data_IF_126850343724
#
_entry.id   IF_126850343724
#
_cell.length_a   1.000
_cell.length_b   1.000
_cell.length_c   1.000
_cell.angle_alpha   90.00
_cell.angle_beta   90.00
_cell.angle_gamma   90.00
#
_symmetry.space_group_name_H-M   'P 1'
#
loop_
_entity.id
_entity.type
_entity.pdbx_description
1 polymer ?
#
# COMPACT_ATOMS: atom_id res chain seq x y z
N UNK A 1 -23.41 18.52 0.44
CA UNK A 1 -23.22 18.20 1.34
C UNK A 1 -22.10 16.70 1.37
N UNK A 2 -23.30 15.60 1.56
CA UNK A 2 -23.42 14.01 1.56
C UNK A 2 -22.07 13.24 0.65
N UNK A 3 -22.03 14.14 -1.18
CA UNK A 3 -20.55 13.27 -1.73
C UNK A 3 -19.37 14.00 -0.61
N UNK A 4 -19.41 15.29 -0.79
CA UNK A 4 -18.07 15.75 -0.04
C UNK A 4 -17.66 15.13 1.32
N UNK A 5 -18.73 14.20 2.13
CA UNK A 5 -18.14 14.21 3.13
C UNK A 5 -17.42 12.78 2.85
N UNK A 6 -18.38 11.87 2.10
CA UNK A 6 -18.10 10.42 1.74
C UNK A 6 -16.26 10.61 0.99
N UNK A 7 -16.62 11.66 0.14
CA UNK A 7 -14.66 11.41 -0.48
C UNK A 7 -13.97 12.10 1.00
N UNK A 8 -13.96 12.97 1.90
CA UNK A 8 -13.19 12.96 3.10
C UNK A 8 -12.95 11.64 3.77
N UNK A 9 -13.76 11.00 4.37
CA UNK A 9 -14.34 9.11 4.52
C UNK A 9 -13.06 8.48 3.61
N UNK A 10 -13.09 8.53 2.54
CA UNK A 10 -12.72 7.69 1.62
C UNK A 10 -10.88 7.76 1.70
N UNK A 11 -10.28 8.91 1.72
CA UNK A 11 -9.43 9.41 1.59
C UNK A 11 -8.82 9.53 3.55
N UNK A 12 -9.55 9.55 4.48
CA UNK A 12 -9.37 9.30 5.91
C UNK A 12 -9.02 7.37 5.68
N UNK A 13 -9.54 6.93 5.28
CA UNK A 13 -9.83 5.71 5.27
C UNK A 13 -8.52 5.07 4.55
N UNK A 14 -7.88 5.65 3.49
CA UNK A 14 -6.50 4.92 2.75
C UNK A 14 -5.52 5.63 3.83
N UNK A 15 -5.46 7.12 4.57
CA UNK A 15 -4.55 7.52 5.24
C UNK A 15 -4.10 6.63 6.36
N UNK A 16 -5.09 6.02 6.94
CA UNK A 16 -4.99 5.33 8.35
C UNK A 16 -5.04 4.00 7.93
N UNK A 17 -5.10 3.30 6.92
CA UNK A 17 -4.29 2.14 6.56
C UNK A 17 -3.03 2.46 6.24
N UNK A 18 -2.28 3.57 5.64
CA UNK A 18 -1.11 3.82 5.29
C UNK A 18 -0.83 4.05 6.88
N UNK A 19 -1.37 4.44 7.74
CA UNK A 19 -0.58 4.70 8.83
C UNK A 19 -0.48 3.46 9.91
N UNK A 20 -1.13 2.41 9.83
CA UNK A 20 -1.50 1.69 10.37
C UNK A 20 -1.06 0.33 9.97
N UNK A 21 -0.85 0.22 8.65
CA UNK A 21 -0.43 -0.89 8.00
C UNK A 21 1.35 -1.46 8.13
N UNK A 22 1.69 -2.64 8.79
CA UNK A 22 2.84 -2.94 8.67
C UNK A 22 3.65 -4.29 8.42
N UNK A 23 4.61 -4.25 7.64
CA UNK A 23 4.85 -5.54 7.73
C UNK A 23 6.38 -5.72 8.53
N UNK A 24 6.38 -6.51 9.81
CA UNK A 24 7.81 -6.84 10.67
C UNK A 24 8.52 -7.81 9.88
N UNK A 25 9.36 -7.77 9.53
CA UNK A 25 10.44 -8.30 8.70
C UNK A 25 11.73 -8.72 9.99
N UNK A 26 12.71 -9.40 9.33
CA UNK A 26 14.03 -9.73 10.15
C UNK A 26 14.92 -9.08 8.79
N UNK A 27 16.17 -9.06 9.48
CA UNK A 27 17.77 -9.03 8.24
C UNK A 27 17.50 -9.75 7.10
N UNK A 28 17.24 -10.77 6.94
CA UNK A 28 17.29 -11.90 5.99
C UNK A 28 15.95 -11.59 5.20
N UNK A 29 14.86 -11.00 5.53
CA UNK A 29 13.47 -10.75 5.00
C UNK A 29 14.32 -9.45 3.72
N UNK A 30 15.40 -9.05 4.19
CA UNK A 30 15.51 -7.58 3.33
C UNK A 30 16.45 -8.39 2.39
N UNK A 31 17.03 -9.19 1.78
CA UNK A 31 17.35 -10.06 0.44
C UNK A 31 17.23 -9.05 -0.71
N UNK A 32 18.08 -8.50 -0.81
CA UNK A 32 17.92 -7.99 -2.33
C UNK A 32 18.22 -6.15 -2.31
N UNK A 33 17.14 -5.64 -1.21
CA UNK A 33 16.91 -4.56 -0.55
C UNK A 33 18.60 -3.99 -0.69
N UNK A 34 18.74 -2.48 -1.26
CA UNK A 34 19.57 -1.12 -0.96
C UNK A 34 19.83 -0.98 0.48
N UNK A 35 21.26 -0.69 0.92
CA UNK A 35 21.43 -0.22 2.53
C UNK A 35 19.98 0.69 3.50
N UNK A 36 20.47 1.73 1.41
CA UNK A 36 19.66 3.08 2.59
C UNK A 36 17.80 2.58 2.32
N UNK A 37 17.36 1.26 1.69
CA UNK A 37 16.33 0.87 2.26
C UNK A 37 16.36 0.06 3.98
N UNK A 38 17.50 -0.30 4.16
CA UNK A 38 17.46 -1.22 5.38
C UNK A 38 17.00 -0.47 6.47
N UNK A 39 18.22 0.86 5.89
CA UNK A 39 18.01 1.88 7.38
C UNK A 39 16.83 2.52 6.87
N UNK A 40 16.10 2.49 6.50
CA UNK A 40 15.02 3.32 6.32
C UNK A 40 13.67 2.39 6.94
N UNK A 41 13.68 1.27 7.14
CA UNK A 41 12.75 0.06 7.52
C UNK A 41 13.58 -0.19 8.84
N UNK A 42 14.17 0.25 9.49
CA UNK A 42 14.90 -0.09 10.94
C UNK A 42 14.28 0.89 11.63
N UNK A 43 14.97 2.36 10.89
CA UNK A 43 14.14 3.60 11.23
C UNK A 43 12.55 3.28 11.75
N UNK A 44 11.69 3.08 10.57
CA UNK A 44 10.56 2.92 10.95
C UNK A 44 10.03 1.98 12.26
N UNK A 45 10.65 0.61 12.39
CA UNK A 45 10.74 -0.01 13.25
C UNK A 45 11.21 0.69 14.91
N UNK A 46 12.17 1.45 14.61
CA UNK A 46 12.22 1.98 15.91
C UNK A 46 11.36 2.94 16.71
N UNK A 47 10.62 3.71 15.53
CA UNK A 47 9.44 5.03 15.62
C UNK A 47 8.03 3.88 15.86
N UNK A 48 7.89 2.69 15.44
CA UNK A 48 7.06 2.03 16.17
C UNK A 48 7.28 1.05 17.72
N UNK A 49 8.30 0.98 17.71
CA UNK A 49 9.27 0.34 19.02
C UNK A 49 8.76 -0.79 19.18
N UNK A 50 9.28 -1.33 18.10
CA UNK A 50 9.62 -2.99 17.60
C UNK A 50 11.11 -3.59 18.55
N UNK A 51 11.32 -4.33 18.31
CA UNK A 51 12.22 -5.20 18.45
C UNK A 51 13.35 -4.72 17.71
N UNK A 52 15.07 -4.70 18.52
CA UNK A 52 16.35 -4.35 17.98
C UNK A 52 16.54 -5.22 16.84
N UNK A 53 16.20 -6.47 16.55
CA UNK A 53 16.05 -7.21 15.48
C UNK A 53 15.55 -7.38 14.30
N UNK A 54 14.19 -6.29 14.75
CA UNK A 54 13.45 -6.05 13.66
C UNK A 54 13.38 -4.46 12.49
N UNK A 55 13.00 -5.36 11.48
CA UNK A 55 12.57 -3.84 10.62
C UNK A 55 10.92 -3.69 10.04
N UNK A 56 10.68 -2.95 9.70
CA UNK A 56 9.28 -2.52 8.99
C UNK A 56 8.87 -2.02 7.75
N UNK A 57 8.46 -2.50 7.36
CA UNK A 57 7.34 -1.67 5.80
C UNK A 57 6.29 -1.75 5.77
N UNK A 58 6.17 0.02 5.85
CA UNK A 58 4.76 0.37 5.92
C UNK A 58 4.16 1.10 4.56
N UNK A 59 3.19 0.99 4.43
CA UNK A 59 2.45 1.81 2.61
C UNK A 59 3.37 3.34 2.58
N UNK A 60 4.15 3.37 3.35
CA UNK A 60 4.59 5.29 2.86
C UNK A 60 5.35 4.63 1.30
N UNK A 61 4.99 5.72 0.41
CA UNK A 61 5.92 5.38 -1.23
C UNK A 61 7.40 5.09 -0.74
N UNK A 62 8.05 6.03 0.06
CA UNK A 62 9.47 5.84 0.63
C UNK A 62 9.97 4.63 0.92
N UNK A 63 8.93 3.43 1.37
CA UNK A 63 9.79 2.00 1.86
C UNK A 63 8.53 0.96 1.08
N UNK A 64 7.62 1.55 0.53
CA UNK A 64 6.96 0.40 -0.19
C UNK A 64 7.22 -0.18 -1.68
N UNK A 65 7.72 0.89 -2.01
CA UNK A 65 8.02 1.04 -3.69
C UNK A 65 9.42 0.30 -3.76
N UNK A 66 10.04 0.82 -3.02
CA UNK A 66 11.35 0.11 -3.16
C UNK A 66 11.71 -0.87 -2.81
N UNK A 67 11.08 -1.55 -1.76
CA UNK A 67 10.96 -2.95 -0.93
C UNK A 67 10.33 -4.01 -1.98
N UNK A 68 9.13 -3.45 -2.90
CA UNK A 68 8.36 -4.12 -4.40
C UNK A 68 9.87 -4.00 -4.93
N UNK A 69 10.36 -2.97 -5.67
CA UNK A 69 11.76 -2.94 -6.53
C UNK A 69 12.56 -3.79 -6.43
N UNK A 70 13.18 -3.84 -4.93
CA UNK A 70 14.04 -4.64 -4.84
C UNK A 70 14.68 -6.16 -3.93
N UNK A 71 13.23 -6.19 -3.00
CA UNK A 71 13.44 -7.30 -2.39
C UNK A 71 13.30 -8.60 -3.33
N UNK A 72 14.31 -8.89 -2.91
CA UNK A 72 14.37 -11.43 -3.28
C UNK A 72 13.10 -11.69 -3.26
N UNK A 73 12.52 -11.42 -1.84
CA UNK A 73 11.34 -12.43 -1.45
C UNK A 73 10.19 -12.14 -2.38
N UNK A 74 9.64 -12.89 -2.84
CA UNK A 74 8.44 -12.67 -3.65
C UNK A 74 7.31 -12.95 -2.70
N UNK A 75 7.25 -13.67 -1.74
CA UNK A 75 6.00 -14.13 -0.97
C UNK A 75 5.53 -12.76 -0.17
N UNK A 76 6.66 -11.68 0.22
CA UNK A 76 6.61 -10.74 1.05
C UNK A 76 6.13 -9.27 -0.02
N UNK A 77 6.85 -9.31 -1.12
CA UNK A 77 6.32 -8.63 -2.27
C UNK A 77 5.02 -8.76 -2.46
N UNK A 78 4.34 -9.98 -2.64
CA UNK A 78 3.31 -10.26 -2.97
C UNK A 78 1.94 -9.59 -1.96
N UNK A 79 2.50 -9.87 -0.38
CA UNK A 79 2.00 -9.19 0.42
C UNK A 79 1.61 -7.97 0.54
N UNK A 80 2.44 -7.53 0.72
CA UNK A 80 3.11 -5.67 0.50
C UNK A 80 2.70 -4.97 -0.68
N UNK A 81 2.49 -5.93 -2.17
CA UNK A 81 1.40 -5.74 -3.39
C UNK A 81 0.02 -5.68 -2.78
N UNK A 82 -0.59 -6.29 -2.21
CA UNK A 82 -1.58 -6.77 -1.91
C UNK A 82 -2.00 -5.87 -0.52
N UNK A 83 -1.77 -5.47 -0.09
CA UNK A 83 -1.80 -4.38 0.94
C UNK A 83 -1.99 -2.69 0.52
N UNK A 84 -1.06 -2.62 -0.70
CA UNK A 84 -0.94 -1.41 -1.18
C UNK A 84 -2.24 -0.77 -2.40
N UNK A 85 -2.56 -1.77 -2.70
CA UNK A 85 -3.56 -2.16 -3.83
C UNK A 85 -4.83 -2.14 -3.39
N UNK A 86 -4.93 -2.59 -1.88
CA UNK A 86 -5.89 -2.61 -1.31
C UNK A 86 -6.47 -1.72 0.10
N UNK A 87 -5.68 -0.76 0.09
CA UNK A 87 -5.89 0.41 0.66
C UNK A 87 -7.10 1.06 0.91
N UNK A 88 -7.68 1.60 1.81
CA UNK A 88 -9.29 1.95 2.36
C UNK A 88 -9.80 0.21 2.71
N UNK A 89 -9.17 -0.45 2.35
CA UNK A 89 -10.57 -1.81 2.40
C UNK A 89 -9.42 -3.10 3.37
N UNK A 90 -8.42 -2.44 3.89
CA UNK A 90 -7.69 -3.47 5.51
C UNK A 90 -8.34 -3.91 6.62
N UNK A 91 -9.63 -3.12 6.67
CA UNK A 91 -10.18 -2.99 7.96
C UNK A 91 -11.58 -2.98 7.60
N UNK A 92 -12.75 -4.03 8.11
CA UNK A 92 -13.90 -4.08 7.70
C UNK A 92 -14.93 -3.07 8.30
N UNK A 93 -13.59 -1.80 9.39
CA UNK A 93 -14.51 -0.31 9.49
C UNK A 93 -13.96 0.48 8.63
N UNK A 94 -13.43 0.13 8.15
CA UNK A 94 -12.12 0.88 6.13
C UNK A 94 -13.06 0.14 5.26
N UNK A 95 -14.67 0.43 4.98
CA UNK A 95 -14.59 -0.23 3.63
C UNK A 95 -15.05 0.71 2.72
N UNK A 96 -14.03 0.80 1.80
CA UNK A 96 -13.80 1.91 0.83
C UNK A 96 -14.57 1.77 -0.35
N UNK A 97 -15.05 -0.05 -0.73
CA UNK A 97 -15.76 -0.34 -1.64
C UNK A 97 -17.19 0.32 -1.47
N UNK A 98 -17.64 -0.21 -0.34
CA UNK A 98 -18.98 0.77 -0.18
C UNK A 98 -19.09 1.54 -0.16
N UNK A 99 -18.03 2.56 0.16
CA UNK A 99 -18.05 4.35 0.10
C UNK A 99 -18.18 4.36 -1.02
N UNK A 100 -17.46 4.41 -2.23
CA UNK A 100 -17.45 4.33 -3.46
C UNK A 100 -18.55 3.73 -4.27
N UNK A 101 -19.15 2.72 -4.28
CA UNK A 101 -20.48 2.41 -4.70
C UNK A 101 -21.63 3.63 -4.14
N UNK A 102 -21.67 3.93 -2.98
CA UNK A 102 -22.10 4.85 -2.78
C UNK A 102 -22.19 6.12 -3.24
N UNK A 103 -21.02 6.84 -3.75
CA UNK A 103 -20.41 7.94 -4.30
C UNK A 103 -20.98 7.51 -5.81
N UNK A 104 -20.96 6.42 -6.10
CA UNK A 104 -21.30 6.51 -8.07
C UNK A 104 -23.02 6.22 -8.18
N UNK A 105 -23.73 6.14 -7.00
CA UNK A 105 -24.89 5.71 -7.16
C UNK A 105 -25.39 7.48 -6.99
N UNK A 106 -24.81 8.00 -6.61
CA UNK A 106 -25.24 9.66 -6.36
C UNK A 106 -24.79 10.25 -7.30
N UNK A 107 -23.94 9.96 -8.25
CA UNK A 107 -23.34 10.13 -9.78
C UNK A 107 -23.95 9.64 -10.89
N UNK A 108 -24.89 8.86 -10.44
CA UNK A 108 -26.00 8.14 -12.19
C UNK A 108 -27.10 9.28 -12.14
N UNK A 109 -27.26 10.15 -11.20
CA UNK A 109 -27.73 10.96 -11.21
C UNK A 109 -26.90 12.12 -11.81
N UNK A 110 -26.44 12.11 -12.25
CA UNK A 110 -25.51 13.04 -13.29
C UNK A 110 -24.68 12.93 -15.03
N UNK A 111 -25.68 12.02 -15.92
CA UNK A 111 -24.36 11.91 -17.29
C UNK A 111 -23.18 13.15 -17.47
N UNK A 112 -22.56 12.03 -17.08
CA UNK A 112 -21.25 12.42 -17.81
C UNK A 112 -20.10 13.02 -16.95
N UNK A 113 -19.53 11.91 -16.14
CA UNK A 113 -18.20 12.01 -15.12
C UNK A 113 -17.35 10.81 -14.94
N UNK A 114 -16.74 10.34 -15.96
CA UNK A 114 -15.60 9.27 -16.04
C UNK A 114 -14.47 9.73 -15.20
N UNK A 115 -14.55 9.52 -13.79
CA UNK A 115 -13.43 9.92 -13.23
C UNK A 115 -12.01 9.10 -13.44
N UNK A 116 -11.42 9.00 -14.11
CA UNK A 116 -10.06 8.73 -14.85
C UNK A 116 -8.97 7.45 -14.04
N UNK A 117 -8.86 6.26 -14.82
CA UNK A 117 -8.20 4.86 -14.32
C UNK A 117 -7.12 5.19 -13.59
N UNK A 118 -6.70 4.03 -13.13
CA UNK A 118 -5.56 3.53 -12.17
C UNK A 118 -4.22 3.60 -12.81
N UNK A 119 -3.92 4.63 -13.20
CA UNK A 119 -2.15 4.31 -14.68
C UNK A 119 -1.46 4.26 -13.31
N UNK A 120 -1.15 4.44 -12.37
CA UNK A 120 -0.05 4.43 -11.60
C UNK A 120 0.21 3.45 -10.88
N UNK A 121 -1.02 2.51 -11.26
CA UNK A 121 -0.67 0.93 -10.74
C UNK A 121 -0.55 0.03 -12.02
N UNK A 122 -0.83 0.74 -13.01
CA UNK A 122 -0.20 -0.21 -14.12
C UNK A 122 1.11 -0.03 -14.66
N UNK A 123 1.86 0.76 -14.54
CA UNK A 123 3.80 0.66 -14.71
C UNK A 123 3.87 0.35 -13.63
N UNK A 124 3.57 -0.27 -12.70
CA UNK A 124 4.25 -1.37 -11.66
C UNK A 124 3.92 -2.60 -11.84
N UNK A 125 2.62 -2.52 -12.44
CA UNK A 125 2.10 -4.15 -12.32
C UNK A 125 2.86 -4.93 -13.89
N UNK A 126 2.99 -3.66 -14.77
CA UNK A 126 3.72 -4.41 -15.78
C UNK A 126 5.24 -4.76 -16.04
N UNK A 127 6.13 -4.17 -15.03
CA UNK A 127 6.88 -4.18 -14.79
C UNK A 127 7.74 -5.30 -14.01
N UNK A 128 6.77 -5.76 -13.09
CA UNK A 128 7.01 -6.46 -11.87
C UNK A 128 6.94 -8.50 -12.34
N UNK A 129 6.27 -8.49 -13.43
CA UNK A 129 5.61 -10.03 -13.65
C UNK A 129 7.13 -10.86 -14.45
N UNK A 130 8.34 -9.69 -14.67
CA UNK A 130 9.16 -10.57 -15.49
C UNK A 130 10.53 -10.99 -15.23
N UNK A 131 10.92 -10.71 -13.24
CA UNK A 131 11.90 -11.32 -12.98
C UNK A 131 12.08 -12.19 -12.54
N UNK A 132 13.06 -13.20 -13.42
CA UNK A 132 13.07 -14.81 -12.73
C UNK A 132 13.66 -15.52 -11.41
N UNK A 133 13.10 -16.45 -10.77
CA UNK A 133 13.72 -16.42 -9.49
C UNK A 133 15.14 -16.76 -9.82
N UNK A 134 15.91 -16.05 -9.20
CA UNK A 134 17.65 -16.43 -8.86
C UNK A 134 17.74 -17.60 -7.67
N UNK A 135 18.08 -18.65 -8.44
CA UNK A 135 18.00 -20.07 -7.34
C UNK A 135 19.20 -20.17 -6.23
#
# INVERSE_FOLDING_TARGET
AKIAALQTQFQQNVMKDEETYEIVLTREDMSGCPEGLIEAAKQAAIERKKRENEYVITLSRSLVEPFLTFSDRRDLRQQAFDAWTRRGELSSDRDNIKIAEEILSFDSSKPGSMIASPLVSTNVKIEWQRRPETS
#
